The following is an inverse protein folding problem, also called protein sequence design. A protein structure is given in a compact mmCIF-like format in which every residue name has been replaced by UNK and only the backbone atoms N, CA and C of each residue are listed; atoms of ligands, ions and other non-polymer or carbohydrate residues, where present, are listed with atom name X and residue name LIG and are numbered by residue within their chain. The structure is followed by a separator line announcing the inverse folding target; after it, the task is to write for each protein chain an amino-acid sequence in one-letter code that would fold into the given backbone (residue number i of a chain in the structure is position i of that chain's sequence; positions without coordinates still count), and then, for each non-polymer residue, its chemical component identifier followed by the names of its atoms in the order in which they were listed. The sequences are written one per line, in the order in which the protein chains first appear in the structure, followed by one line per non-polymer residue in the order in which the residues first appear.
data_IF_442302104862
#
_entry.id   IF_442302104862
#
_cell.length_a   1.000
_cell.length_b   1.000
_cell.length_c   1.000
_cell.angle_alpha   90.00
_cell.angle_beta   90.00
_cell.angle_gamma   90.00
#
_symmetry.space_group_name_H-M   'P 1'
#
loop_
_entity.id
_entity.type
_entity.pdbx_description
1 polymer ?
#
# COMPACT_ATOMS: atom_id res chain seq x y z
N UNK A 1 -8.26 -34.69 17.97
CA UNK A 1 -8.94 -34.05 18.93
C UNK A 1 -9.38 -32.15 18.10
N UNK A 2 -10.72 -32.30 18.18
CA UNK A 2 -10.24 -30.89 17.41
C UNK A 2 -10.63 -29.47 18.67
N UNK A 3 -9.52 -29.13 18.57
CA UNK A 3 -9.18 -27.53 19.14
C UNK A 3 -10.06 -27.00 18.74
N UNK A 4 -10.94 -25.93 19.78
CA UNK A 4 -11.80 -24.77 19.46
C UNK A 4 -10.55 -23.58 19.21
N UNK A 5 -11.19 -22.36 18.32
CA UNK A 5 -10.22 -21.56 18.02
C UNK A 5 -9.75 -20.69 19.49
N UNK A 6 -10.35 -20.35 20.57
CA UNK A 6 -10.26 -19.99 21.60
C UNK A 6 -8.78 -20.61 22.18
N UNK A 7 -9.39 -22.03 22.26
CA UNK A 7 -8.13 -22.87 22.76
C UNK A 7 -6.89 -22.76 22.19
N UNK A 8 -7.02 -22.86 20.82
CA UNK A 8 -5.55 -22.77 20.27
C UNK A 8 -4.84 -21.72 20.60
N UNK A 9 -5.49 -20.56 20.14
CA UNK A 9 -5.34 -19.15 20.54
C UNK A 9 -4.70 -18.83 22.23
N UNK A 10 -5.14 -19.70 22.94
CA UNK A 10 -4.22 -19.57 24.31
C UNK A 10 -3.19 -20.36 24.82
N UNK A 11 -3.52 -21.68 23.78
CA UNK A 11 -1.74 -22.39 24.13
C UNK A 11 -1.09 -21.58 22.85
N UNK A 12 -1.26 -21.06 22.26
CA UNK A 12 -0.20 -20.41 20.75
C UNK A 12 0.34 -19.10 22.06
N UNK A 13 -0.58 -18.55 22.98
CA UNK A 13 -0.31 -17.53 23.59
C UNK A 13 0.79 -18.02 24.61
N UNK A 14 0.33 -18.87 25.71
CA UNK A 14 1.02 -19.62 26.51
C UNK A 14 2.51 -20.23 25.90
N UNK A 15 2.52 -21.00 24.84
CA UNK A 15 3.71 -21.28 24.35
C UNK A 15 4.99 -20.32 23.79
N UNK A 16 4.41 -19.37 23.32
CA UNK A 16 4.96 -17.92 23.18
C UNK A 16 6.03 -17.42 24.37
N UNK A 17 5.38 -17.25 25.31
CA UNK A 17 5.48 -16.97 26.50
C UNK A 17 6.73 -17.56 26.85
N UNK A 18 6.20 -19.13 27.41
CA UNK A 18 7.19 -20.09 27.15
C UNK A 18 8.89 -20.17 26.51
N UNK A 19 8.93 -19.67 25.60
CA UNK A 19 9.76 -20.34 24.56
C UNK A 19 10.86 -19.00 24.59
N UNK A 20 9.82 -17.66 24.46
CA UNK A 20 10.53 -16.08 23.55
C UNK A 20 10.58 -14.91 24.54
N UNK A 21 9.80 -15.32 26.13
CA UNK A 21 9.42 -14.26 26.92
C UNK A 21 8.66 -13.33 26.46
N UNK A 22 7.88 -13.17 25.31
CA UNK A 22 7.07 -12.08 24.59
C UNK A 22 5.46 -12.46 25.03
N UNK A 23 5.13 -11.33 25.39
CA UNK A 23 3.79 -10.85 25.56
C UNK A 23 2.84 -10.78 24.09
N UNK A 24 2.60 -11.67 24.10
CA UNK A 24 1.89 -11.64 22.69
C UNK A 24 0.00 -11.85 22.58
N UNK A 25 -0.87 -11.30 22.20
CA UNK A 25 -2.32 -11.04 22.38
C UNK A 25 -2.94 -11.79 21.23
N UNK A 26 -2.85 -13.09 20.82
CA UNK A 26 -3.72 -14.12 19.75
C UNK A 26 -4.80 -14.45 19.93
N UNK A 27 -6.02 -14.19 19.54
CA UNK A 27 -7.40 -13.98 19.79
C UNK A 27 -8.05 -15.16 18.76
N UNK A 28 -8.68 -15.86 19.64
CA UNK A 28 -9.94 -16.40 18.78
C UNK A 28 -10.34 -16.09 16.90
N UNK A 29 -10.46 -14.77 17.10
CA UNK A 29 -10.64 -13.71 16.08
C UNK A 29 -9.55 -14.10 14.91
N UNK A 30 -8.09 -13.89 15.62
CA UNK A 30 -7.17 -13.72 14.47
C UNK A 30 -6.82 -15.49 13.93
N UNK A 31 -7.18 -16.33 14.88
CA UNK A 31 -7.28 -17.67 14.62
C UNK A 31 -8.27 -17.97 13.31
N UNK A 32 -9.29 -17.49 13.47
CA UNK A 32 -10.56 -17.41 12.50
C UNK A 32 -10.26 -16.70 11.21
N UNK A 33 -9.50 -15.81 11.14
CA UNK A 33 -8.93 -14.96 9.96
C UNK A 33 -7.98 -15.94 9.12
N UNK A 34 -6.90 -16.70 9.67
CA UNK A 34 -5.96 -17.68 9.34
C UNK A 34 -6.97 -18.54 9.00
N UNK A 35 -7.51 -19.20 8.61
CA UNK A 35 -8.84 -20.44 8.68
C UNK A 35 -9.18 -19.66 7.36
N UNK A 36 -9.86 -18.64 7.19
CA UNK A 36 -10.78 -18.07 5.94
C UNK A 36 -9.35 -17.40 5.18
N UNK A 37 -7.64 -17.78 5.25
CA UNK A 37 -7.10 -17.30 4.50
C UNK A 37 -7.06 -15.97 4.09
N UNK A 38 -7.58 -14.66 4.90
CA UNK A 38 -7.29 -13.32 5.23
C UNK A 38 -6.15 -13.37 5.53
N UNK A 39 -5.46 -13.98 6.50
CA UNK A 39 -4.23 -13.79 6.51
C UNK A 39 -3.13 -15.10 5.80
N UNK A 40 -2.75 -14.80 5.46
CA UNK A 40 -1.66 -15.99 4.70
C UNK A 40 -0.39 -15.96 5.33
N UNK A 41 -0.02 -14.94 5.99
CA UNK A 41 1.50 -15.53 6.81
C UNK A 41 1.61 -14.81 8.22
N UNK A 42 1.71 -15.11 8.80
CA UNK A 42 1.14 -14.68 10.07
C UNK A 42 2.63 -14.38 10.51
N UNK A 43 2.78 -13.58 11.42
CA UNK A 43 4.42 -13.59 12.28
C UNK A 43 5.30 -14.83 12.81
N UNK A 44 6.41 -14.43 12.47
CA UNK A 44 7.67 -15.86 12.98
C UNK A 44 7.16 -16.41 14.22
N UNK A 45 7.13 -15.99 15.04
CA UNK A 45 6.72 -16.62 16.61
C UNK A 45 5.42 -17.42 16.68
N UNK A 46 4.29 -16.51 15.77
CA UNK A 46 3.21 -16.92 15.69
C UNK A 46 2.65 -18.26 15.07
N UNK A 47 4.08 -18.47 13.77
CA UNK A 47 3.95 -19.59 13.39
C UNK A 47 4.61 -21.11 13.70
N UNK A 48 5.52 -20.55 14.63
CA UNK A 48 6.59 -21.40 15.20
C UNK A 48 5.52 -22.14 16.29
N UNK A 49 4.79 -21.17 17.57
CA UNK A 49 3.60 -21.59 18.28
C UNK A 49 3.11 -22.48 17.54
N UNK A 50 2.20 -22.11 16.41
CA UNK A 50 0.93 -22.83 15.54
C UNK A 50 1.82 -24.34 15.21
N UNK A 51 3.28 -24.35 14.06
CA UNK A 51 3.46 -25.69 14.42
C UNK A 51 3.85 -26.78 15.48
N UNK A 52 4.16 -25.80 16.30
CA UNK A 52 4.46 -26.83 17.76
C UNK A 52 2.76 -27.81 18.06
N UNK A 53 1.90 -26.72 18.59
CA UNK A 53 0.68 -27.27 18.61
C UNK A 53 0.29 -27.98 17.92
N UNK A 54 -0.08 -27.55 16.86
CA UNK A 54 -0.33 -28.41 15.80
C UNK A 54 0.39 -29.61 15.40
N UNK A 55 1.46 -30.06 15.58
CA UNK A 55 1.94 -31.07 15.75
C UNK A 55 2.60 -31.35 14.12
N UNK A 56 3.18 -30.15 14.31
CA UNK A 56 3.40 -29.46 12.14
C UNK A 56 4.57 -29.06 11.37
N UNK A 57 5.77 -29.87 11.05
CA UNK A 57 7.07 -29.71 10.58
C UNK A 57 7.11 -28.46 9.92
N UNK A 58 6.33 -28.14 9.41
CA UNK A 58 6.45 -26.54 8.00
C UNK A 58 5.49 -25.86 8.00
N UNK A 59 5.87 -24.53 7.74
CA UNK A 59 5.33 -23.75 7.95
C UNK A 59 3.52 -23.93 6.14
N UNK A 60 4.26 -24.37 5.50
CA UNK A 60 3.30 -25.00 4.12
C UNK A 60 2.01 -25.97 4.89
N UNK A 61 2.74 -26.76 5.50
CA UNK A 61 1.88 -28.03 5.87
C UNK A 61 0.44 -27.10 7.03
N UNK A 62 0.65 -26.20 7.46
CA UNK A 62 -0.55 -25.03 8.16
C UNK A 62 -1.15 -24.01 6.73
N UNK A 63 -0.87 -24.29 5.45
CA UNK A 63 -1.25 -23.42 4.63
C UNK A 63 -0.75 -22.17 4.46
N UNK A 64 0.48 -22.19 5.31
CA UNK A 64 1.32 -20.78 5.23
C UNK A 64 1.91 -20.32 4.10
N UNK A 65 1.99 -19.42 3.31
CA UNK A 65 2.82 -19.35 1.96
C UNK A 65 3.47 -18.12 2.02
N UNK A 66 5.53 -18.43 2.35
CA UNK A 66 5.61 -16.89 1.99
C UNK A 66 6.00 -16.16 0.52
N UNK A 67 5.08 -15.28 0.99
CA UNK A 67 5.33 -14.39 -0.71
C UNK A 67 6.53 -13.51 -0.75
N UNK A 68 7.30 -13.34 0.25
CA UNK A 68 8.59 -12.75 0.20
C UNK A 68 9.73 -13.47 0.18
N UNK A 69 9.94 -14.62 0.30
CA UNK A 69 10.84 -15.74 0.21
C UNK A 69 11.31 -16.18 -1.34
N UNK A 70 9.50 -16.36 -2.01
CA UNK A 70 9.97 -16.69 -3.61
C UNK A 70 10.74 -15.98 -4.29
N UNK A 71 11.57 -14.54 -3.76
CA UNK A 71 12.54 -14.14 -4.43
C UNK A 71 13.97 -14.51 -3.61
N UNK A 72 14.41 -15.24 -4.56
CA UNK A 72 15.69 -15.84 -5.22
C UNK A 72 15.47 -17.36 -5.17
N UNK A 73 15.12 -17.51 -6.17
CA UNK A 73 15.32 -18.10 -7.38
C UNK A 73 14.98 -18.24 -8.84
N UNK A 74 14.73 -17.72 -9.74
CA UNK A 74 13.68 -17.40 -10.79
C UNK A 74 15.16 -17.38 -11.67
N UNK A 75 15.66 -18.28 -12.47
CA UNK A 75 16.00 -18.48 -13.88
C UNK A 75 14.33 -18.91 -14.66
N UNK A 76 14.51 -18.56 -15.81
CA UNK A 76 13.36 -18.51 -16.00
C UNK A 76 11.56 -18.26 -15.37
N UNK A 77 11.54 -17.86 -15.23
CA UNK A 77 10.06 -16.83 -14.92
C UNK A 77 9.66 -16.20 -16.46
N UNK A 78 9.00 -17.35 -17.05
CA UNK A 78 8.46 -17.03 -18.72
C UNK A 78 7.84 -15.79 -18.48
N UNK A 79 8.46 -14.88 -19.21
CA UNK A 79 8.05 -13.50 -19.53
C UNK A 79 6.56 -13.53 -20.47
N UNK A 80 6.00 -15.31 -21.16
CA UNK A 80 5.14 -15.10 -21.96
C UNK A 80 3.80 -15.50 -21.00
N UNK A 81 4.47 -15.93 -19.62
CA UNK A 81 2.83 -16.58 -18.91
C UNK A 81 2.67 -15.20 -17.99
N UNK A 82 3.94 -14.40 -17.75
CA UNK A 82 3.64 -12.56 -17.13
C UNK A 82 2.70 -12.40 -18.39
N UNK A 83 2.65 -12.64 -19.35
CA UNK A 83 1.96 -11.55 -20.68
C UNK A 83 0.44 -12.11 -21.14
N UNK A 84 0.27 -13.55 -20.80
CA UNK A 84 -0.80 -13.93 -21.33
C UNK A 84 -1.90 -13.89 -19.79
N UNK A 85 -1.55 -13.62 -18.64
CA UNK A 85 -2.59 -13.41 -17.60
C UNK A 85 -3.18 -12.02 -18.11
N UNK A 86 -2.17 -10.92 -18.49
CA UNK A 86 -3.48 -9.70 -19.26
C UNK A 86 -3.67 -9.47 -19.84
N UNK A 87 -4.44 -10.63 -20.62
CA UNK A 87 -4.42 -10.55 -22.50
C UNK A 87 -5.75 -11.34 -22.28
N UNK A 88 -6.76 -11.44 -21.17
CA UNK A 88 -7.89 -11.81 -21.16
C UNK A 88 -8.96 -10.72 -20.57
N UNK A 89 -9.51 -10.64 -21.82
CA UNK A 89 -11.24 -9.92 -21.97
C UNK A 89 -10.48 -8.50 -21.97
N UNK A 90 -10.58 -7.86 -23.33
CA UNK A 90 -11.40 -6.55 -24.37
C UNK A 90 -10.56 -5.01 -23.48
N UNK A 91 -9.99 -5.06 -22.69
CA UNK A 91 -9.46 -4.02 -21.63
C UNK A 91 -8.00 -3.98 -21.43
N UNK A 92 -7.09 -5.30 -21.37
CA UNK A 92 -6.37 -5.50 -20.84
C UNK A 92 -4.99 -5.26 -21.74
N UNK A 93 -5.36 -5.18 -23.43
CA UNK A 93 -4.71 -4.99 -24.55
C UNK A 93 -4.43 -3.87 -24.47
N UNK A 94 -4.95 -2.48 -24.18
CA UNK A 94 -4.38 -1.18 -23.99
C UNK A 94 -3.74 -0.84 -22.95
N UNK A 95 -4.11 -1.65 -21.76
CA UNK A 95 -2.82 -1.05 -20.60
C UNK A 95 -1.76 -1.55 -20.84
N UNK A 96 -2.10 -3.06 -21.23
CA UNK A 96 -0.73 -4.00 -21.49
C UNK A 96 0.00 -2.87 -22.73
N UNK A 97 0.04 -2.22 -23.53
CA UNK A 97 0.39 -1.28 -24.84
C UNK A 97 1.73 -0.49 -24.42
N UNK A 98 1.84 0.03 -23.31
CA UNK A 98 2.86 0.91 -22.38
C UNK A 98 3.62 0.09 -21.30
N UNK A 99 3.38 -1.18 -21.04
CA UNK A 99 4.04 -2.28 -20.11
C UNK A 99 4.72 -3.46 -20.90
N UNK A 100 4.00 -3.80 -21.94
CA UNK A 100 4.78 -4.47 -22.91
C UNK A 100 5.22 -3.87 -23.58
N UNK A 101 5.92 -2.20 -24.05
CA UNK A 101 6.64 -1.67 -24.65
C UNK A 101 7.88 -1.41 -23.64
N UNK A 102 7.56 -1.61 -22.26
CA UNK A 102 8.68 -1.22 -21.20
C UNK A 102 9.16 -3.17 -21.17
N UNK A 103 8.68 -3.86 -21.57
CA UNK A 103 9.45 -5.03 -21.42
C UNK A 103 10.42 -5.80 -22.36
N UNK A 104 9.37 -5.18 -23.51
CA UNK A 104 10.16 -5.58 -24.69
C UNK A 104 11.44 -4.67 -25.17
N UNK A 105 11.99 -4.09 -24.34
CA UNK A 105 12.48 -2.84 -25.11
C UNK A 105 12.38 -2.25 -26.04
N UNK A 106 11.00 -1.38 -26.53
CA UNK A 106 10.55 -0.98 -27.41
C UNK A 106 10.63 0.51 -26.93
N UNK A 107 10.81 1.12 -28.46
CA UNK A 107 11.35 2.47 -28.42
C UNK A 107 10.00 3.64 -27.70
N UNK A 108 10.39 4.55 -26.94
CA UNK A 108 9.32 5.23 -25.68
C UNK A 108 8.61 5.88 -26.79
N UNK A 109 6.97 5.23 -26.49
CA UNK A 109 5.97 5.45 -27.20
C UNK A 109 5.99 7.23 -27.41
N UNK A 110 5.28 7.74 -28.66
CA UNK A 110 5.53 8.91 -28.91
C UNK A 110 5.04 9.55 -27.61
N UNK A 111 5.46 10.98 -27.52
CA UNK A 111 4.26 11.69 -26.59
C UNK A 111 3.37 12.21 -27.57
N UNK A 112 2.35 12.15 -26.78
CA UNK A 112 0.53 12.30 -28.02
C UNK A 112 1.01 13.81 -27.89
N UNK A 113 0.90 14.90 -29.06
CA UNK A 113 0.82 16.01 -29.21
C UNK A 113 -0.52 17.04 -28.51
N UNK A 114 -1.60 16.45 -28.19
CA UNK A 114 -2.53 16.68 -27.36
C UNK A 114 -3.09 15.41 -26.53
N UNK A 115 -3.77 15.63 -25.29
CA UNK A 115 -3.76 14.74 -24.17
C UNK A 115 -5.37 14.83 -23.91
N UNK A 116 -6.04 13.91 -23.96
CA UNK A 116 -7.54 14.01 -23.92
C UNK A 116 -8.07 12.78 -22.45
N UNK A 117 -9.04 12.54 -22.74
CA UNK A 117 -9.54 11.85 -21.68
C UNK A 117 -8.94 10.66 -21.68
N UNK A 118 -8.46 9.85 -22.63
CA UNK A 118 -8.01 8.17 -22.89
C UNK A 118 -6.68 8.44 -22.32
N UNK A 119 -5.97 9.41 -22.51
CA UNK A 119 -4.42 9.02 -22.18
C UNK A 119 -4.25 8.96 -20.75
N UNK A 120 -5.33 9.85 -19.93
CA UNK A 120 -5.54 10.14 -18.57
C UNK A 120 -5.78 8.69 -18.21
N UNK A 121 -7.06 8.28 -18.73
CA UNK A 121 -7.76 7.11 -18.38
C UNK A 121 -6.76 5.82 -18.57
N UNK A 122 -5.47 5.76 -19.31
CA UNK A 122 -4.14 4.91 -19.34
C UNK A 122 -3.67 5.33 -18.10
N UNK A 123 -3.23 6.23 -17.86
CA UNK A 123 -2.23 6.29 -17.04
C UNK A 123 -2.91 5.86 -15.29
N UNK A 124 -4.59 6.39 -15.06
CA UNK A 124 -5.35 5.68 -14.06
C UNK A 124 -5.18 4.14 -14.15
N UNK A 125 -5.61 3.27 -15.10
CA UNK A 125 -5.62 1.73 -15.94
C UNK A 125 -4.18 1.20 -14.92
N UNK A 126 -3.11 1.87 -15.78
CA UNK A 126 -1.84 1.57 -15.03
C UNK A 126 -2.41 1.38 -13.62
N UNK A 127 -2.00 2.49 -12.67
CA UNK A 127 -1.60 2.97 -11.72
C UNK A 127 -2.36 1.44 -11.63
N UNK A 128 -3.51 1.22 -10.92
CA UNK A 128 -4.56 0.41 -10.77
C UNK A 128 -3.90 -1.29 -10.75
N UNK A 129 -3.36 -1.34 -12.22
CA UNK A 129 -2.90 -2.77 -12.34
C UNK A 129 -1.38 -3.07 -11.58
N UNK A 130 -0.83 -1.97 -11.18
CA UNK A 130 0.58 -1.69 -10.66
C UNK A 130 -0.05 -2.12 -8.81
N UNK A 131 -0.88 -1.29 -8.50
CA UNK A 131 -1.69 -1.38 -7.23
C UNK A 131 -2.35 -2.84 -6.89
N UNK A 132 -3.33 -3.26 -7.79
CA UNK A 132 -3.38 -4.87 -7.75
C UNK A 132 -2.05 -6.04 -7.78
N UNK A 133 -0.98 -5.56 -8.49
CA UNK A 133 0.55 -6.39 -8.39
C UNK A 133 1.07 -6.27 -7.63
N UNK A 134 1.21 -4.73 -6.92
CA UNK A 134 2.10 -4.84 -5.78
C UNK A 134 1.06 -5.38 -4.30
N UNK A 135 0.10 -5.75 -4.37
CA UNK A 135 -1.11 -6.56 -3.74
C UNK A 135 -0.97 -7.99 -3.68
N UNK A 136 -0.43 -8.01 -4.74
CA UNK A 136 -0.56 -9.73 -4.83
C UNK A 136 0.77 -10.56 -4.96
N UNK A 137 1.86 -9.57 -5.56
CA UNK A 137 3.32 -9.64 -5.58
C UNK A 137 4.72 -9.73 -4.43
N UNK A 138 4.26 -8.44 -4.56
CA UNK A 138 4.74 -7.16 -3.44
C UNK A 138 5.34 -5.74 -4.18
N UNK A 139 5.80 -5.27 -3.49
CA UNK A 139 5.79 -3.59 -4.10
C UNK A 139 6.75 -3.78 -5.22
N UNK A 140 8.09 -4.61 -4.67
CA UNK A 140 9.38 -4.77 -5.26
C UNK A 140 9.90 -5.28 -6.47
N UNK A 141 8.48 -5.99 -6.91
CA UNK A 141 8.59 -6.55 -8.62
C UNK A 141 8.14 -5.33 -9.33
N UNK A 142 7.09 -4.23 -8.92
CA UNK A 142 6.72 -3.48 -9.77
C UNK A 142 7.45 -1.96 -9.81
N UNK A 143 9.04 -2.08 -8.87
CA UNK A 143 9.43 -0.48 -8.66
C UNK A 143 9.80 0.07 -10.27
N UNK A 144 10.65 -0.64 -11.14
CA UNK A 144 10.86 -0.54 -12.11
C UNK A 144 10.13 -0.33 -13.73
N UNK A 145 9.13 -1.08 -13.26
CA UNK A 145 8.03 -0.83 -14.64
C UNK A 145 7.13 0.32 -14.17
N UNK A 146 6.77 0.93 -13.18
CA UNK A 146 6.32 1.77 -12.52
C UNK A 146 6.86 3.45 -12.57
N UNK A 147 8.73 3.19 -12.23
CA UNK A 147 9.04 4.03 -12.39
C UNK A 147 9.11 4.71 -14.06
N UNK A 148 9.40 3.61 -14.62
CA UNK A 148 9.33 3.82 -16.51
C UNK A 148 8.08 4.37 -16.70
N UNK A 149 6.63 3.88 -16.10
CA UNK A 149 5.64 4.53 -16.51
C UNK A 149 5.53 5.69 -16.13
N UNK A 150 6.00 6.13 -14.66
CA UNK A 150 6.15 7.71 -14.37
C UNK A 150 7.24 8.43 -15.20
N UNK A 151 7.77 8.02 -15.87
CA UNK A 151 8.75 9.16 -16.39
C UNK A 151 8.23 9.07 -17.90
N UNK A 152 7.63 8.42 -18.16
CA UNK A 152 6.81 8.69 -19.51
C UNK A 152 5.68 9.53 -19.30
N UNK A 153 4.91 9.20 -18.05
CA UNK A 153 3.40 10.09 -17.61
C UNK A 153 3.86 11.59 -16.83
N UNK A 154 4.97 11.40 -16.69
CA UNK A 154 5.98 13.09 -16.20
C UNK A 154 5.52 13.81 -17.59
N UNK A 155 6.28 13.56 -18.59
CA UNK A 155 6.16 14.16 -19.74
C UNK A 155 4.90 14.58 -20.23
N UNK A 156 4.00 13.52 -19.78
CA UNK A 156 2.43 14.26 -20.20
C UNK A 156 2.40 15.77 -19.93
N UNK A 157 2.78 15.97 -18.68
CA UNK A 157 2.45 17.33 -18.11
C UNK A 157 2.89 18.67 -18.61
N UNK A 158 4.03 18.47 -19.56
CA UNK A 158 4.03 19.25 -20.64
C UNK A 158 3.55 19.38 -21.67
N UNK A 159 2.63 18.70 -22.11
CA UNK A 159 2.05 18.47 -23.89
C UNK A 159 0.91 18.95 -23.53
N UNK A 160 0.26 19.48 -24.83
CA UNK A 160 -0.89 20.53 -24.92
C UNK A 160 -1.97 19.63 -24.53
N UNK A 161 -2.36 20.17 -23.02
CA UNK A 161 -3.94 19.46 -22.74
C UNK A 161 -4.98 20.71 -22.78
N UNK A 162 -5.97 20.37 -22.96
CA UNK A 162 -7.31 21.15 -22.31
C UNK A 162 -7.36 21.62 -20.69
N UNK A 163 -7.60 22.65 -20.57
CA UNK A 163 -7.58 23.40 -18.89
C UNK A 163 -8.49 22.43 -18.26
N UNK A 164 -9.60 22.08 -18.75
CA UNK A 164 -10.73 21.11 -18.34
C UNK A 164 -10.18 19.96 -17.71
N UNK A 165 -8.97 19.85 -18.49
CA UNK A 165 -7.96 17.95 -18.27
C UNK A 165 -7.55 18.15 -17.23
N UNK A 166 -6.31 19.58 -16.95
CA UNK A 166 -5.35 19.59 -16.49
C UNK A 166 -5.21 19.10 -15.07
N UNK A 167 -6.34 19.49 -14.36
CA UNK A 167 -6.34 18.67 -12.97
C UNK A 167 -6.71 17.07 -12.76
N UNK A 168 -6.88 16.54 -13.69
CA UNK A 168 -7.57 15.05 -13.89
C UNK A 168 -6.38 14.36 -14.41
N UNK A 169 -5.15 15.36 -15.38
CA UNK A 169 -4.10 14.59 -15.70
C UNK A 169 -2.95 14.73 -14.42
N UNK A 170 -3.31 16.03 -13.51
CA UNK A 170 -2.50 16.06 -12.46
C UNK A 170 -2.38 14.87 -11.48
N UNK A 171 -3.48 14.57 -10.65
CA UNK A 171 -4.23 13.55 -10.04
C UNK A 171 -3.90 12.50 -10.70
N UNK A 172 -4.03 11.88 -11.92
CA UNK A 172 -3.23 10.75 -12.28
C UNK A 172 -1.98 10.92 -12.31
N UNK A 173 -1.22 11.59 -12.60
CA UNK A 173 0.65 11.41 -12.45
C UNK A 173 0.19 11.57 -11.22
N UNK A 174 0.18 12.33 -9.77
CA UNK A 174 -0.03 12.02 -8.87
C UNK A 174 0.28 10.93 -7.92
N UNK A 175 -1.26 9.84 -8.64
CA UNK A 175 -1.45 8.94 -8.11
C UNK A 175 -0.55 7.56 -8.51
N UNK A 176 -0.01 7.54 -10.03
CA UNK A 176 0.90 7.00 -9.93
C UNK A 176 2.35 6.75 -9.43
N UNK A 177 2.56 8.21 -9.21
CA UNK A 177 3.80 8.57 -8.68
C UNK A 177 3.49 8.21 -6.96
N UNK A 178 2.74 8.01 -6.23
CA UNK A 178 2.20 7.51 -4.74
C UNK A 178 2.47 5.65 -4.99
N UNK A 179 2.10 5.41 -6.17
CA UNK A 179 2.69 3.54 -6.21
C UNK A 179 3.84 3.62 -6.31
N UNK A 180 4.55 4.56 -7.00
CA UNK A 180 6.02 4.68 -7.39
C UNK A 180 6.68 5.20 -6.01
N UNK A 181 6.35 5.89 -5.31
CA UNK A 181 6.86 6.39 -4.18
C UNK A 181 7.30 4.98 -3.45
N UNK A 182 5.61 4.29 -3.14
CA UNK A 182 5.29 3.29 -2.07
C UNK A 182 6.49 1.91 -2.40
N UNK A 183 6.67 2.02 -3.74
CA UNK A 183 7.16 1.12 -4.37
C UNK A 183 9.03 0.74 -4.37
N UNK A 184 9.57 2.08 -4.22
CA UNK A 184 10.84 2.39 -4.03
C UNK A 184 11.38 2.80 -1.81
N UNK A 185 9.88 3.03 -1.63
CA UNK A 185 10.30 2.83 -0.22
C UNK A 185 10.05 1.22 0.55
N UNK A 186 9.35 0.19 -0.57
CA UNK A 186 9.36 -1.01 0.22
C UNK A 186 10.39 -1.58 -0.19
N UNK A 187 10.91 -1.55 -0.99
CA UNK A 187 12.52 -1.87 -1.01
C UNK A 187 13.76 -0.96 -0.33
N UNK A 188 13.18 -0.18 0.62
CA UNK A 188 14.51 0.15 1.55
C UNK A 188 15.27 1.41 0.96
N UNK A 189 15.08 2.34 -0.44
CA UNK A 189 15.19 3.13 -1.11
C UNK A 189 14.71 4.46 -1.01
N UNK A 190 14.40 4.42 0.27
CA UNK A 190 14.03 5.59 1.19
C UNK A 190 14.61 7.19 0.77
N UNK A 191 15.46 7.44 -0.15
CA UNK A 191 16.14 8.79 -0.64
C UNK A 191 15.17 8.58 -1.65
N UNK A 192 15.09 7.92 -2.65
CA UNK A 192 14.37 7.64 -3.73
C UNK A 192 12.97 7.60 -3.61
N UNK A 193 12.02 7.36 -2.66
CA UNK A 193 10.82 7.23 -2.32
C UNK A 193 10.39 8.78 -2.23
N UNK A 194 11.32 9.57 -1.02
CA UNK A 194 10.98 11.04 -0.81
C UNK A 194 11.18 11.65 -1.70
N UNK A 195 11.83 11.49 -3.03
CA UNK A 195 11.89 12.54 -3.56
C UNK A 195 10.58 12.46 -4.96
N UNK A 196 10.18 10.81 -5.29
CA UNK A 196 8.81 10.83 -5.88
C UNK A 196 7.75 11.03 -5.21
N UNK A 197 7.63 10.74 -4.13
CA UNK A 197 6.61 11.71 -2.91
C UNK A 197 6.58 12.77 -3.35
N UNK A 198 7.23 13.90 -3.17
CA UNK A 198 7.44 15.58 -3.26
C UNK A 198 6.87 15.79 -4.48
N UNK A 199 7.09 15.00 -5.50
CA UNK A 199 6.58 15.15 -6.83
C UNK A 199 5.19 14.92 -7.29
N UNK A 200 4.43 13.73 -6.39
CA UNK A 200 3.15 13.06 -6.12
C UNK A 200 2.84 14.44 -5.69
N UNK A 201 3.31 14.86 -4.59
CA UNK A 201 2.46 15.89 -3.72
C UNK A 201 2.44 17.32 -4.33
N UNK A 202 3.10 17.80 -5.00
CA UNK A 202 3.21 18.66 -6.10
C UNK A 202 2.30 18.88 -7.06
N UNK A 203 1.91 17.27 -7.73
CA UNK A 203 1.10 16.98 -8.55
C UNK A 203 -0.25 16.98 -8.16
N UNK A 204 -0.65 16.49 -7.19
CA UNK A 204 -1.76 16.67 -6.02
C UNK A 204 -2.32 17.94 -5.69
N UNK A 205 -1.41 18.74 -5.62
CA UNK A 205 -1.93 20.17 -5.31
C UNK A 205 -2.30 21.23 -6.46
N UNK A 206 -1.52 20.92 -7.55
CA UNK A 206 -1.77 21.81 -8.34
C UNK A 206 -3.18 20.78 -9.47
N UNK A 207 -3.51 19.76 -9.11
CA UNK A 207 -5.36 19.57 -9.11
C UNK A 207 -6.01 19.53 -7.78
N UNK A 208 -5.79 20.05 -6.99
CA UNK A 208 -6.59 20.65 -5.96
C UNK A 208 -6.93 19.00 -5.30
N UNK A 209 -6.39 18.10 -5.61
CA UNK A 209 -6.88 16.75 -5.17
C UNK A 209 -6.95 16.22 -3.78
N UNK A 210 -7.34 17.15 -2.78
CA UNK A 210 -7.52 16.41 -1.69
C UNK A 210 -7.19 15.15 -1.15
N UNK A 211 -7.55 14.26 -1.23
CA UNK A 211 -7.84 12.93 -1.22
C UNK A 211 -6.34 12.42 -1.49
N UNK A 212 -6.01 12.71 -2.60
CA UNK A 212 -4.31 12.28 -2.88
C UNK A 212 -3.67 13.08 -1.97
N UNK A 213 -3.22 14.32 -1.93
CA UNK A 213 -2.74 15.14 -1.20
C UNK A 213 -2.95 14.32 0.78
N UNK A 214 -3.41 14.25 1.21
CA UNK A 214 -3.78 13.73 2.17
C UNK A 214 -3.11 11.84 2.19
N UNK A 215 -3.29 10.95 1.14
CA UNK A 215 -2.78 10.01 1.14
C UNK A 215 -1.09 10.22 0.77
N UNK A 216 -1.17 11.06 0.04
CA UNK A 216 0.85 10.89 -0.13
C UNK A 216 1.37 11.32 1.14
N UNK A 217 0.80 12.60 1.51
CA UNK A 217 1.23 12.98 3.34
C UNK A 217 1.29 11.91 4.45
N UNK A 218 0.54 11.03 4.24
CA UNK A 218 0.35 9.82 5.07
C UNK A 218 1.66 8.76 4.49
N UNK A 219 1.91 8.02 3.39
CA UNK A 219 2.72 7.75 2.89
C UNK A 219 4.17 8.41 3.77
N UNK A 220 4.26 9.31 3.28
CA UNK A 220 5.41 10.51 3.97
C UNK A 220 5.79 10.38 5.53
N UNK A 221 4.75 10.49 6.23
CA UNK A 221 4.44 10.73 7.61
C UNK A 221 5.10 9.04 7.79
N UNK A 222 4.49 8.09 7.89
CA UNK A 222 5.14 6.37 8.10
C UNK A 222 6.19 6.67 7.77
N UNK A 223 6.61 7.01 6.33
CA UNK A 223 8.03 6.35 6.16
C UNK A 223 9.21 7.22 7.15
N UNK A 224 8.91 8.22 7.81
CA UNK A 224 9.59 9.73 8.54
C UNK A 224 9.51 8.76 9.91
N UNK A 225 8.38 8.17 10.70
CA UNK A 225 8.35 7.58 11.39
C UNK A 225 8.79 6.20 11.72
N UNK A 226 9.04 5.54 10.49
CA UNK A 226 10.10 4.02 10.47
C UNK A 226 11.29 4.20 10.27
N UNK A 227 11.63 5.32 9.46
CA UNK A 227 13.36 6.19 9.31
C UNK A 227 13.68 6.51 11.01
N UNK A 228 12.83 6.99 12.18
CA UNK A 228 13.58 7.15 13.55
C UNK A 228 13.26 8.47 13.33
N UNK A 229 12.61 9.26 12.23
CA UNK A 229 12.06 10.70 12.38
C UNK A 229 10.76 11.06 12.76
N UNK A 230 10.50 10.86 13.85
CA UNK A 230 8.82 10.86 14.65
C UNK A 230 8.15 11.77 14.52
N UNK A 231 9.04 13.00 14.93
CA UNK A 231 8.51 14.83 15.11
C UNK A 231 8.51 15.24 13.66
N UNK A 232 9.24 14.53 12.54
CA UNK A 232 8.83 15.34 10.80
C UNK A 232 7.19 14.27 10.52
N UNK A 233 7.08 12.67 11.01
CA UNK A 233 6.35 11.90 10.50
C UNK A 233 5.22 12.36 11.13
N UNK A 234 4.62 13.70 12.40
CA UNK A 234 3.47 14.22 12.72
C UNK A 234 3.19 15.58 12.32
N UNK A 235 4.65 16.24 12.08
CA UNK A 235 4.39 17.10 11.07
C UNK A 235 3.33 16.69 9.54
N UNK A 236 4.22 15.83 9.24
CA UNK A 236 3.25 15.67 7.79
C UNK A 236 2.07 15.00 7.88
N UNK A 237 1.88 13.98 9.11
CA UNK A 237 0.58 14.16 9.29
C UNK A 237 -0.74 15.12 9.72
N UNK A 238 -0.56 16.19 10.33
CA UNK A 238 -0.57 17.43 10.73
C UNK A 238 -0.69 18.10 9.47
N UNK A 239 -0.39 18.06 8.85
CA UNK A 239 -0.08 19.08 7.55
C UNK A 239 -0.98 18.46 6.29
N UNK A 240 -1.71 16.98 6.60
CA UNK A 240 -2.37 16.09 5.72
C UNK A 240 -4.01 16.59 6.27
N UNK A 241 -3.99 16.99 7.76
CA UNK A 241 -5.26 17.38 8.08
C UNK A 241 -5.69 18.69 7.92
N UNK A 242 -4.69 19.73 7.20
CA UNK A 242 -5.21 20.98 6.77
C UNK A 242 -6.37 20.67 5.54
N UNK A 243 -7.54 21.29 6.02
CA UNK A 243 -9.00 21.05 5.19
C UNK A 243 -9.10 19.58 4.88
N UNK A 244 -9.35 19.20 5.99
CA UNK A 244 -9.76 17.56 6.75
C UNK A 244 -11.86 18.06 6.41
N UNK A 245 -11.86 18.98 6.39
CA UNK A 245 -13.67 19.24 5.80
C UNK A 245 -13.82 18.29 4.31
N UNK A 246 -12.24 18.24 3.35
CA UNK A 246 -12.57 18.19 2.36
C UNK A 246 -12.19 16.34 2.21
N UNK A 247 -12.08 15.90 3.51
CA UNK A 247 -11.56 13.89 3.52
C UNK A 247 -12.74 13.57 3.99
N UNK A 248 -13.15 12.27 3.78
CA UNK A 248 -13.94 11.15 4.27
C UNK A 248 -13.58 10.93 5.79
N UNK A 249 -14.54 10.47 6.22
CA UNK A 249 -14.58 9.96 7.54
C UNK A 249 -12.94 8.78 7.56
N UNK A 250 -12.99 8.25 6.81
CA UNK A 250 -11.83 7.14 6.44
C UNK A 250 -10.68 7.79 6.77
N UNK A 251 -10.59 8.50 6.00
CA UNK A 251 -9.42 9.61 5.53
C UNK A 251 -8.60 10.02 6.62
N UNK A 252 -10.00 10.69 7.67
CA UNK A 252 -9.50 11.50 8.76
C UNK A 252 -8.97 10.74 9.79
N UNK A 253 -9.91 9.42 10.05
CA UNK A 253 -9.20 8.61 11.19
C UNK A 253 -7.95 7.87 10.87
N UNK A 254 -7.78 7.51 9.80
CA UNK A 254 -6.15 7.44 9.26
C UNK A 254 -5.07 8.06 9.24
N UNK A 255 -5.11 9.47 8.91
CA UNK A 255 -4.29 10.27 9.66
C UNK A 255 -3.76 10.46 10.98
N UNK A 256 -5.19 10.40 11.61
CA UNK A 256 -5.54 10.22 13.35
C UNK A 256 -4.14 9.13 13.61
N UNK A 257 -4.68 8.25 13.26
CA UNK A 257 -4.21 6.76 13.64
C UNK A 257 -2.53 7.08 12.94
N UNK A 258 -2.01 7.91 11.92
CA UNK A 258 -0.61 8.27 11.54
C UNK A 258 -0.10 9.33 12.93
N UNK A 259 -0.57 10.23 13.33
CA UNK A 259 -0.64 11.06 14.65
C UNK A 259 -0.03 10.32 15.48
N UNK A 260 -1.51 9.47 16.03
CA UNK A 260 -0.77 8.63 16.96
C UNK A 260 0.20 7.99 17.16
N UNK A 261 0.81 7.15 15.93
CA UNK A 261 1.93 6.61 15.87
C UNK A 261 2.99 7.28 16.35
N UNK A 262 3.07 8.73 15.37
CA UNK A 262 4.18 9.55 15.49
C UNK A 262 4.49 9.82 17.06
N UNK A 263 2.90 10.23 18.22
CA UNK A 263 3.19 10.52 19.63
C UNK A 263 4.02 9.64 20.27
N UNK A 264 3.35 8.62 19.75
CA UNK A 264 3.61 7.28 20.81
C UNK A 264 5.42 6.99 20.51
N UNK A 265 5.76 7.47 19.75
CA UNK A 265 7.31 6.98 19.20
C UNK A 265 8.28 8.28 19.67
N UNK A 266 7.68 9.29 20.13
CA UNK A 266 8.01 10.27 21.29
C UNK A 266 7.57 10.07 22.46
N UNK A 267 7.13 9.27 23.00
CA UNK A 267 6.69 8.79 24.71
C UNK A 267 5.36 9.81 24.98
N UNK A 268 4.71 10.61 23.84
CA UNK A 268 3.74 11.36 24.54
C UNK A 268 2.22 10.92 24.52
N UNK A 269 2.41 10.22 25.72
CA UNK A 269 1.34 8.98 26.24
C UNK A 269 -0.27 9.80 26.02
N UNK A 270 -0.63 11.21 26.43
CA UNK A 270 -1.86 11.43 27.06
C UNK A 270 -2.20 11.87 24.97
N UNK A 271 -1.26 12.39 24.58
CA UNK A 271 -1.64 12.75 23.53
C UNK A 271 -1.83 12.07 22.53
N UNK A 272 -1.13 10.66 22.47
CA UNK A 272 -1.06 9.76 21.75
C UNK A 272 -2.78 8.69 22.05
N UNK A 273 -3.45 8.72 23.56
CA UNK A 273 -4.54 8.34 23.54
C UNK A 273 -5.60 9.21 22.78
N UNK A 274 -5.52 10.54 23.11
CA UNK A 274 -6.39 11.60 22.46
C UNK A 274 -6.39 11.49 20.74
N UNK A 275 -5.47 10.83 20.35
CA UNK A 275 -5.39 10.81 18.72
C UNK A 275 -6.03 9.66 18.46
N UNK A 276 -5.46 8.92 18.84
CA UNK A 276 -6.49 7.54 18.80
C UNK A 276 -8.00 7.76 18.57
N UNK A 277 -8.67 8.35 20.06
CA UNK A 277 -10.07 8.10 20.24
C UNK A 277 -10.68 9.12 19.35
N UNK A 278 -9.69 10.01 18.82
CA UNK A 278 -10.34 11.08 17.52
C UNK A 278 -10.22 9.93 16.51
N UNK A 279 -9.51 9.18 16.02
CA UNK A 279 -9.15 8.21 15.31
C UNK A 279 -10.76 7.44 15.08
N UNK A 280 -10.84 6.56 16.21
CA UNK A 280 -11.99 5.70 16.47
C UNK A 280 -13.14 6.44 16.47
N UNK A 281 -13.31 7.95 16.60
CA UNK A 281 -14.73 8.42 16.57
C UNK A 281 -14.70 8.78 14.74
N UNK A 282 -13.77 8.97 14.27
CA UNK A 282 -13.98 9.29 12.74
C UNK A 282 -14.05 8.24 12.32
N UNK A 283 -13.47 6.89 12.46
CA UNK A 283 -14.14 5.43 11.89
C UNK A 283 -15.51 5.32 12.60
N UNK A 284 -16.11 4.96 13.21
CA UNK A 284 -17.07 5.01 13.63
C UNK A 284 -18.18 5.60 12.59
N UNK A 285 -18.00 6.93 12.04
CA UNK A 285 -18.64 7.57 11.31
C UNK A 285 -18.00 7.23 9.64
N UNK A 286 -17.22 6.15 9.38
CA UNK A 286 -16.94 5.86 7.93
C UNK A 286 -17.72 5.01 7.79
N UNK A 287 -18.01 5.47 6.14
CA UNK A 287 -18.96 4.91 5.07
C UNK A 287 -18.26 4.70 3.56
N UNK A 288 -17.61 3.05 3.65
CA UNK A 288 -17.18 2.33 2.71
C UNK A 288 -17.16 2.95 1.45
N UNK A 289 -18.79 3.64 0.88
CA UNK A 289 -19.43 2.92 -0.39
C UNK A 289 -18.89 5.29 -0.95
N UNK A 290 -18.15 5.93 0.20
CA UNK A 290 -17.76 7.08 0.26
C UNK A 290 -16.23 7.40 -0.13
N UNK A 291 -15.84 6.33 -0.03
CA UNK A 291 -14.06 6.12 0.31
C UNK A 291 -13.80 6.38 -1.06
N UNK A 292 -12.75 6.90 -1.63
CA UNK A 292 -11.97 7.27 -2.97
C UNK A 292 -11.64 5.86 -3.32
N UNK A 293 -11.04 5.53 -4.76
CA UNK A 293 -10.76 4.11 -5.00
C UNK A 293 -9.76 3.71 -4.28
N UNK A 294 -8.84 4.29 -4.08
CA UNK A 294 -7.19 4.14 -2.66
C UNK A 294 -7.94 4.37 -1.62
N UNK A 295 -8.94 4.36 -1.15
CA UNK A 295 -9.08 4.18 0.31
C UNK A 295 -9.71 2.63 0.73
N UNK A 296 -10.67 2.23 -0.72
CA UNK A 296 -10.80 0.96 -0.56
C UNK A 296 -9.77 -0.52 -0.15
N UNK A 297 -8.27 0.08 -0.01
CA UNK A 297 -7.35 -1.05 0.11
C UNK A 297 -6.56 -0.63 1.20
N UNK A 298 -7.18 0.24 2.02
CA UNK A 298 -7.19 0.52 3.63
C UNK A 298 -7.57 -0.70 4.42
N UNK A 299 -8.53 -1.39 4.39
CA UNK A 299 -8.78 -2.39 5.22
C UNK A 299 -7.90 -3.69 5.20
N UNK A 300 -6.36 -3.45 4.37
CA UNK A 300 -5.65 -4.73 4.57
C UNK A 300 -4.20 -3.50 4.78
N UNK A 301 -3.87 -2.80 4.26
CA UNK A 301 -2.44 -2.01 4.86
C UNK A 301 -3.11 -1.81 6.22
N UNK A 302 -3.13 -1.51 7.04
CA UNK A 302 -3.50 -1.22 8.50
C UNK A 302 -3.11 -2.15 9.18
N UNK A 303 -3.68 -3.27 9.15
CA UNK A 303 -3.85 -4.53 10.60
C UNK A 303 -2.35 -4.90 10.64
N UNK A 304 -1.59 -4.63 9.70
CA UNK A 304 0.04 -4.71 9.61
C UNK A 304 0.98 -3.60 9.58
N UNK A 305 1.50 -3.75 11.00
CA UNK A 305 2.73 -2.92 11.20
C UNK A 305 2.70 -1.93 12.35
#
# INVERSE_FOLDING_TARGET
MCLSREELAELANAWIWKHHEKIVALSANYIGQLERGKIRWPGKLYREALREILGVSTDAALGFVNSRRAVVRLKDVDRKQFLRSGLGLGVGALVLGPMAALLEGGEPSPIPHRIGATEIEQIRAATRSFDSWSNTYGAGLIREPVMGQLRWSARLLDATCPDRLRPELYSAVGNLAETAGYAAVDIGAHDAGRRVYRFALACAEQAQDWPLRAEILSSMAKQAIWTGQPDDGLTLAEQALVRSDRLTATGRALLHTDRARALAKMRRVSETLTAVGTADDHFAHSTPDDDPPCMAYYECRQVIW
#
